data_IF_452921461692
#
_entry.id   IF_452921461692
#
_cell.length_a   1.000
_cell.length_b   1.000
_cell.length_c   1.000
_cell.angle_alpha   90.00
_cell.angle_beta   90.00
_cell.angle_gamma   90.00
#
_symmetry.space_group_name_H-M   'P 1'
#
loop_
_entity.id
_entity.type
_entity.pdbx_description
1 polymer ?
#
# COMPACT_ATOMS: atom_id res chain seq x y z
N UNK A 1 12.81 -18.97 -18.18
CA UNK A 1 11.99 -17.33 -17.96
C UNK A 1 11.63 -17.21 -16.97
N UNK A 2 11.09 -17.45 -15.75
CA UNK A 2 9.93 -17.69 -14.64
C UNK A 2 10.67 -17.34 -13.12
N UNK A 3 11.93 -16.39 -13.14
CA UNK A 3 12.49 -15.71 -11.38
C UNK A 3 11.83 -14.40 -11.67
N UNK A 4 11.39 -13.73 -12.21
CA UNK A 4 10.77 -12.56 -11.92
C UNK A 4 9.41 -12.38 -11.54
N UNK A 5 8.58 -13.21 -12.19
CA UNK A 5 7.31 -13.26 -11.61
C UNK A 5 7.19 -13.78 -10.64
N UNK A 6 7.89 -14.62 -10.08
CA UNK A 6 8.25 -15.30 -8.79
C UNK A 6 8.78 -14.30 -7.59
N UNK A 7 9.56 -13.01 -7.77
CA UNK A 7 9.87 -12.33 -7.20
C UNK A 7 8.86 -10.90 -6.99
N UNK A 8 8.05 -11.06 -7.79
CA UNK A 8 6.97 -9.87 -7.98
C UNK A 8 5.83 -9.78 -7.19
N UNK A 9 5.53 -11.60 -7.09
CA UNK A 9 4.39 -11.75 -6.38
C UNK A 9 4.72 -12.24 -4.98
N UNK A 10 6.52 -12.34 -4.27
CA UNK A 10 6.86 -12.13 -3.24
C UNK A 10 6.32 -11.21 -2.34
N UNK A 11 7.21 -9.60 -3.79
CA UNK A 11 6.84 -8.01 -3.06
C UNK A 11 5.84 -8.06 -2.79
N UNK A 12 4.82 -8.60 -3.50
CA UNK A 12 3.24 -7.70 -3.33
C UNK A 12 2.54 -8.44 -2.10
N UNK A 13 2.51 -9.88 -2.24
CA UNK A 13 2.07 -10.29 -0.52
C UNK A 13 2.62 -9.92 0.41
N UNK A 14 4.39 -9.35 0.31
CA UNK A 14 4.87 -9.01 1.69
C UNK A 14 4.34 -7.29 1.71
N UNK A 15 4.45 -6.86 0.40
CA UNK A 15 3.89 -5.18 0.67
C UNK A 15 2.01 -4.94 1.11
N UNK A 16 1.47 -6.34 0.85
CA UNK A 16 -0.10 -6.57 1.07
C UNK A 16 -0.03 -6.99 2.62
N UNK A 17 0.70 -7.92 3.13
CA UNK A 17 0.77 -7.89 4.43
C UNK A 17 1.41 -7.10 5.60
N UNK A 18 2.24 -5.78 5.45
CA UNK A 18 3.06 -5.20 5.67
C UNK A 18 1.65 -3.87 5.83
N UNK A 19 0.77 -3.17 4.68
CA UNK A 19 -0.27 -2.43 4.74
C UNK A 19 -1.29 -2.63 5.71
N UNK A 20 -1.22 -4.10 5.86
CA UNK A 20 -2.39 -4.82 6.83
C UNK A 20 -2.52 -4.17 8.41
N UNK A 21 -1.11 -4.87 8.77
CA UNK A 21 -0.28 -4.24 9.86
C UNK A 21 -0.18 -2.41 9.87
N UNK A 22 0.09 -1.74 8.98
CA UNK A 22 0.47 -0.90 8.79
C UNK A 22 -1.13 0.28 9.57
N UNK A 23 -1.99 -0.56 8.78
CA UNK A 23 -3.34 0.39 8.25
C UNK A 23 -4.36 -0.18 9.63
N UNK A 24 -3.79 -1.16 10.32
CA UNK A 24 -4.00 -1.44 11.99
C UNK A 24 -3.43 -0.73 13.01
N UNK A 25 -2.42 -0.42 12.55
CA UNK A 25 -1.49 0.88 13.46
C UNK A 25 -2.30 1.71 13.60
N UNK A 26 -2.90 2.16 12.20
CA UNK A 26 -2.54 3.69 11.84
C UNK A 26 -4.26 4.06 12.58
N UNK A 27 -5.38 2.89 12.83
CA UNK A 27 -6.55 3.14 13.09
C UNK A 27 -6.42 2.74 14.50
N UNK A 28 -5.66 2.13 15.27
CA UNK A 28 -5.47 2.60 16.65
C UNK A 28 -5.02 3.44 17.01
N UNK A 29 -3.75 4.06 16.69
CA UNK A 29 -3.08 5.40 16.75
C UNK A 29 -4.02 6.38 17.41
N UNK A 30 -3.83 7.11 18.09
CA UNK A 30 -4.94 8.45 18.56
C UNK A 30 -4.99 9.38 17.34
N UNK A 31 -5.84 9.41 16.61
CA UNK A 31 -6.10 9.93 15.74
C UNK A 31 -5.35 11.57 15.67
N UNK A 32 -4.66 12.27 14.79
CA UNK A 32 -4.24 13.97 15.31
C UNK A 32 -2.42 13.83 15.58
N UNK A 33 -2.56 12.43 16.46
CA UNK A 33 -0.54 12.43 16.79
C UNK A 33 -0.26 12.05 15.30
N UNK A 34 1.39 12.35 16.33
CA UNK A 34 2.13 11.97 14.80
C UNK A 34 2.37 10.88 14.59
N UNK A 35 2.36 9.88 15.63
CA UNK A 35 2.07 8.20 15.55
C UNK A 35 1.40 8.29 14.15
N UNK A 36 -0.36 8.40 14.05
CA UNK A 36 -1.03 7.95 13.29
C UNK A 36 -0.26 8.94 11.99
N UNK A 37 -0.01 9.96 11.83
CA UNK A 37 0.25 10.59 10.88
C UNK A 37 1.70 9.88 10.15
N UNK A 38 2.60 9.33 10.79
CA UNK A 38 3.52 8.53 10.67
C UNK A 38 3.21 7.33 9.88
N UNK A 39 2.49 6.41 10.83
CA UNK A 39 1.82 5.30 10.35
C UNK A 39 0.80 5.35 9.62
N UNK A 40 0.46 6.33 8.63
CA UNK A 40 -0.53 6.51 7.09
C UNK A 40 0.10 6.90 6.21
N UNK A 41 1.44 7.07 6.45
CA UNK A 41 2.43 7.71 5.38
C UNK A 41 3.03 6.39 4.91
N UNK A 42 3.77 5.76 6.07
CA UNK A 42 4.01 3.90 5.59
C UNK A 42 2.82 3.42 5.23
N UNK A 43 1.80 3.49 5.89
CA UNK A 43 0.57 2.92 4.99
C UNK A 43 0.58 3.04 3.56
N UNK A 44 0.71 4.39 3.14
CA UNK A 44 0.35 4.78 1.87
C UNK A 44 1.72 3.82 1.07
N UNK A 45 2.50 4.13 1.17
CA UNK A 45 4.27 4.09 0.69
C UNK A 45 4.04 2.60 0.49
N UNK A 46 3.17 1.19 1.17
CA UNK A 46 3.16 0.06 1.44
C UNK A 46 1.70 -0.21 0.05
N UNK A 47 0.58 0.26 0.25
CA UNK A 47 -0.66 0.02 -0.52
C UNK A 47 -0.24 0.95 -1.72
N UNK A 48 1.06 1.74 -1.91
CA UNK A 48 1.30 2.34 -3.52
C UNK A 48 2.10 1.48 -4.40
N UNK A 49 2.97 0.58 -3.53
CA UNK A 49 3.67 -0.63 -4.19
C UNK A 49 2.86 -2.07 -4.11
N UNK A 50 2.03 -1.88 -3.34
CA UNK A 50 1.11 -3.31 -3.67
C UNK A 50 0.17 -3.16 -5.21
N UNK A 51 -0.23 -1.59 -5.65
CA UNK A 51 -0.80 -1.59 -6.28
C UNK A 51 -0.05 -1.43 -7.85
N UNK A 52 1.26 -0.89 -7.80
CA UNK A 52 1.87 -1.00 -8.91
C UNK A 52 2.27 -2.36 -9.10
N UNK A 53 2.77 -3.11 -8.16
CA UNK A 53 2.84 -4.93 -8.30
C UNK A 53 1.73 -5.44 -8.73
N UNK A 54 1.05 -5.12 -8.42
CA UNK A 54 -0.69 -5.80 -8.44
C UNK A 54 -1.23 -5.27 -10.46
N UNK A 55 -0.47 -4.34 -10.81
CA UNK A 55 -0.79 -3.77 -12.21
C UNK A 55 0.27 -4.65 -12.87
N UNK A 56 1.74 -4.71 -12.73
CA UNK A 56 2.62 -5.32 -12.97
C UNK A 56 2.24 -7.16 -13.48
N UNK A 57 1.86 -7.51 -12.53
CA UNK A 57 1.11 -8.79 -12.25
C UNK A 57 -0.13 -9.21 -13.51
N UNK A 58 -0.45 -8.07 -13.96
CA UNK A 58 -1.80 -8.79 -14.93
C UNK A 58 -2.98 -7.81 -14.94
N UNK A 59 -3.23 -7.51 -13.37
CA UNK A 59 -4.37 -6.67 -12.58
C UNK A 59 -4.50 -5.24 -12.41
N UNK A 60 -4.26 -4.43 -13.92
CA UNK A 60 -3.46 -3.31 -14.26
C UNK A 60 -5.12 -2.48 -13.74
N UNK A 61 -6.20 -2.82 -13.89
CA UNK A 61 -7.28 -2.72 -13.38
C UNK A 61 -7.30 -1.86 -11.72
N UNK A 62 -7.26 -2.93 -10.96
CA UNK A 62 -7.01 -2.76 -9.45
C UNK A 62 -5.80 -2.43 -8.98
N UNK A 63 -4.76 -2.34 -9.69
CA UNK A 63 -3.42 -1.93 -9.40
C UNK A 63 -3.91 -0.22 -9.82
N UNK A 64 -3.96 0.08 -10.64
CA UNK A 64 -4.23 1.19 -10.61
C UNK A 64 -5.64 1.99 -9.79
N UNK A 65 -6.69 1.49 -9.27
CA UNK A 65 -7.62 2.07 -8.52
C UNK A 65 -6.82 2.15 -7.40
N UNK A 66 -6.16 1.22 -6.59
CA UNK A 66 -5.53 1.16 -5.80
C UNK A 66 -4.21 2.51 -5.72
N UNK A 67 -3.54 2.45 -7.08
CA UNK A 67 -2.89 3.90 -6.92
C UNK A 67 -3.53 5.46 -6.62
N UNK A 68 -4.57 5.13 -7.06
CA UNK A 68 -5.42 6.45 -7.38
C UNK A 68 -6.20 6.54 -5.90
N UNK A 69 -6.86 5.56 -5.43
CA UNK A 69 -7.48 5.63 -4.02
C UNK A 69 -6.55 6.48 -3.17
N UNK A 70 -5.35 5.24 -2.90
CA UNK A 70 -4.28 5.48 -1.77
C UNK A 70 -3.86 7.25 -2.04
N UNK A 71 -3.44 7.99 -3.73
CA UNK A 71 -2.96 8.46 -3.67
C UNK A 71 -4.11 10.12 -3.45
N UNK A 72 -5.37 9.80 -3.40
CA UNK A 72 -6.28 10.60 -3.21
C UNK A 72 -6.73 11.20 -1.90
N UNK A 73 -6.21 10.01 -0.85
CA UNK A 73 -6.38 9.88 0.51
C UNK A 73 -5.40 10.67 0.78
N UNK A 74 -3.67 10.34 0.35
CA UNK A 74 -2.65 11.06 1.22
C UNK A 74 -3.08 12.76 0.83
N UNK A 75 -3.16 13.35 -0.48
CA UNK A 75 -4.13 14.53 -1.05
C UNK A 75 -5.22 15.25 -0.03
N UNK A 76 -6.32 14.01 0.60
CA UNK A 76 -7.01 14.79 1.75
C UNK A 76 -6.73 14.73 2.80
N UNK A 77 -5.70 14.10 3.20
CA UNK A 77 -5.37 13.73 4.72
C UNK A 77 -4.12 14.70 5.37
N UNK A 78 -4.53 16.02 5.08
CA UNK A 78 -3.37 16.80 6.03
C UNK A 78 -3.61 17.89 6.75
#
# INVERSE_FOLDING_TARGET
MGKGLGLLLAIHIGAGGLAIVLGAVALVAKKGGTIHRRAGLVFFCAMFVLGVTAAMLGNVGGGLMTVYFVGTALTTSW
#
